data_IF_834090497080
#
_entry.id   IF_834090497080
#
_cell.length_a   1.000
_cell.length_b   1.000
_cell.length_c   1.000
_cell.angle_alpha   90.00
_cell.angle_beta   90.00
_cell.angle_gamma   90.00
#
_symmetry.space_group_name_H-M   'P 1'
#
loop_
_entity.id
_entity.type
_entity.pdbx_description
1 polymer ?
#
# COMPACT_ATOMS: atom_id res chain seq x y z
N UNK A 1 -17.14 -5.41 -5.91
CA UNK A 1 -16.07 -5.43 -4.91
C UNK A 1 -15.63 -4.47 -4.22
N UNK A 2 -15.79 -4.39 -3.00
CA UNK A 2 -15.62 -3.26 -2.05
C UNK A 2 -13.85 -3.05 -2.04
N UNK A 3 -13.10 -2.23 -2.42
CA UNK A 3 -11.43 -2.03 -2.41
C UNK A 3 -11.76 -2.07 -0.83
N UNK A 4 -10.62 -3.72 -0.33
CA UNK A 4 -9.79 -3.35 0.86
C UNK A 4 -9.07 -2.09 1.10
N UNK A 5 -8.87 -1.62 2.42
CA UNK A 5 -7.95 -0.44 2.95
C UNK A 5 -6.59 -1.32 2.86
N UNK A 6 -5.58 -0.73 2.63
CA UNK A 6 -4.40 -0.93 2.79
C UNK A 6 -4.07 -1.27 4.20
N UNK A 7 -4.28 -0.89 5.06
CA UNK A 7 -4.02 -1.38 6.45
C UNK A 7 -4.66 -2.02 7.00
N UNK A 8 -5.56 -3.05 6.18
CA UNK A 8 -5.99 -4.50 6.38
C UNK A 8 -5.23 -5.57 5.08
N UNK A 9 -4.47 -5.07 4.69
CA UNK A 9 -3.41 -6.10 3.97
C UNK A 9 -2.68 -7.15 4.46
N UNK A 10 -2.72 -8.31 4.48
CA UNK A 10 -1.84 -9.46 4.82
C UNK A 10 -0.85 -9.26 4.28
N UNK A 11 0.69 -9.55 4.15
CA UNK A 11 1.57 -10.00 3.29
C UNK A 11 1.38 -10.65 2.17
N UNK A 12 0.29 -11.27 1.70
CA UNK A 12 0.14 -12.08 0.30
C UNK A 12 -0.61 -10.91 -0.34
N UNK A 13 -1.82 -9.94 -0.09
CA UNK A 13 -2.23 -8.65 -0.32
C UNK A 13 -0.85 -7.92 -0.94
N UNK A 14 0.17 -7.75 0.02
CA UNK A 14 1.00 -7.02 -0.60
C UNK A 14 1.52 -7.70 -1.70
N UNK A 15 1.86 -9.17 -1.42
CA UNK A 15 3.15 -9.23 -2.46
C UNK A 15 1.83 -9.63 -3.50
N UNK A 16 0.74 -9.75 -4.14
CA UNK A 16 -0.18 -9.16 -4.95
C UNK A 16 0.22 -8.15 -5.96
N UNK A 17 0.22 -6.78 -4.91
CA UNK A 17 0.16 -5.13 -4.67
C UNK A 17 1.32 -5.23 -5.60
N UNK A 18 2.75 -5.54 -5.30
CA UNK A 18 3.86 -5.05 -5.65
C UNK A 18 3.89 -5.86 -7.43
N UNK A 19 3.44 -7.60 -7.38
CA UNK A 19 3.42 -8.28 -8.83
C UNK A 19 2.49 -7.27 -9.62
N UNK A 20 1.31 -6.97 -9.38
CA UNK A 20 0.67 -6.44 -10.34
C UNK A 20 1.37 -4.35 -10.75
N UNK A 21 1.77 -3.91 -9.57
CA UNK A 21 2.03 -2.39 -9.83
C UNK A 21 3.67 -2.29 -10.92
N UNK A 22 4.55 -3.35 -10.30
CA UNK A 22 6.10 -3.87 -10.33
C UNK A 22 6.29 -4.86 -11.07
N UNK A 23 5.89 -5.65 -11.92
CA UNK A 23 5.92 -7.04 -12.36
C UNK A 23 7.54 -7.46 -11.99
N UNK A 24 8.57 -6.59 -12.94
CA UNK A 24 9.52 -6.66 -12.87
C UNK A 24 10.31 -6.62 -11.45
N UNK A 25 10.06 -5.89 -10.62
CA UNK A 25 10.92 -5.83 -9.33
C UNK A 25 10.06 -6.36 -8.16
N UNK A 26 8.90 -7.17 -8.78
CA UNK A 26 7.88 -8.35 -7.71
C UNK A 26 9.01 -9.50 -8.08
N UNK A 27 9.73 -9.59 -9.19
CA UNK A 27 10.22 -10.94 -9.95
C UNK A 27 11.81 -10.90 -8.59
N UNK A 28 12.44 -9.73 -8.49
CA UNK A 28 13.88 -9.67 -8.16
C UNK A 28 13.79 -9.66 -6.66
N UNK A 29 12.49 -9.09 -6.03
CA UNK A 29 12.33 -8.02 -4.54
C UNK A 29 10.86 -9.21 -3.50
N UNK A 30 10.34 -9.92 -4.46
CA UNK A 30 9.28 -10.76 -3.86
C UNK A 30 9.42 -11.43 -2.74
N UNK A 31 10.10 -12.39 -2.86
CA UNK A 31 11.22 -13.09 -1.81
C UNK A 31 11.62 -11.96 -0.63
N UNK A 32 12.15 -11.05 -0.52
CA UNK A 32 12.50 -10.27 0.54
C UNK A 32 10.94 -9.06 0.85
N UNK A 33 10.16 -9.45 0.19
CA UNK A 33 9.20 -8.53 0.94
C UNK A 33 8.54 -9.70 1.58
N UNK A 34 8.57 -11.23 1.28
CA UNK A 34 7.83 -12.23 2.04
C UNK A 34 8.73 -12.76 2.98
N UNK A 35 9.56 -12.88 3.38
CA UNK A 35 10.72 -12.79 4.13
C UNK A 35 10.56 -11.93 5.65
N UNK A 36 10.46 -10.39 5.52
CA UNK A 36 10.00 -9.61 6.32
C UNK A 36 8.85 -9.53 6.47
N UNK A 37 7.92 -10.35 6.67
CA UNK A 37 6.43 -10.23 6.36
C UNK A 37 5.26 -9.39 6.08
N UNK A 38 6.23 -8.49 4.94
CA UNK A 38 5.26 -7.37 5.13
C UNK A 38 3.54 -7.23 4.74
N UNK A 39 3.14 -6.58 5.53
CA UNK A 39 1.77 -6.48 5.64
C UNK A 39 1.30 -4.91 5.06
N UNK A 40 -0.01 -4.31 5.28
CA UNK A 40 -0.08 -3.38 4.80
C UNK A 40 -0.08 -2.46 5.82
N UNK A 41 0.23 -2.17 7.06
CA UNK A 41 0.75 -1.24 8.13
C UNK A 41 2.04 -1.26 7.77
N UNK A 42 2.90 -2.44 7.87
CA UNK A 42 4.60 -1.94 7.83
C UNK A 42 4.32 -1.56 5.96
N UNK A 43 4.40 -1.90 5.36
CA UNK A 43 4.17 -1.14 3.93
C UNK A 43 3.92 0.10 3.64
N UNK A 44 2.48 1.17 4.10
CA UNK A 44 2.81 2.53 4.31
C UNK A 44 3.54 2.93 5.35
N UNK A 45 4.43 2.29 6.07
CA UNK A 45 5.34 3.31 7.05
C UNK A 45 6.61 2.86 6.43
N UNK A 46 7.11 1.83 5.41
CA UNK A 46 8.32 1.95 4.93
C UNK A 46 9.29 2.96 4.26
N UNK A 47 10.42 3.28 4.57
CA UNK A 47 11.28 4.28 3.80
C UNK A 47 11.92 3.83 3.29
N UNK A 48 12.90 4.42 2.47
CA UNK A 48 14.22 3.93 1.60
C UNK A 48 15.05 3.01 2.27
N UNK A 49 15.60 3.74 4.02
CA UNK A 49 16.42 2.90 4.50
C UNK A 49 16.04 1.74 4.74
N UNK A 50 14.59 1.40 5.64
CA UNK A 50 13.91 0.18 5.49
C UNK A 50 14.06 -1.07 4.46
N UNK A 51 13.84 -0.20 2.78
CA UNK A 51 14.10 -1.03 1.95
C UNK A 51 15.31 -1.87 1.59
N UNK A 52 16.26 -0.94 1.97
CA UNK A 52 17.78 -0.80 2.41
C UNK A 52 18.23 -2.08 2.51
N UNK A 53 17.63 -2.12 3.84
CA UNK A 53 17.92 -3.30 4.68
C UNK A 53 17.06 -4.33 5.06
N UNK A 54 16.08 -4.38 4.02
CA UNK A 54 15.39 -5.82 3.57
C UNK A 54 16.08 -6.21 1.77
N UNK A 55 17.15 -5.86 1.95
CA UNK A 55 18.01 -6.31 0.79
C UNK A 55 17.99 -5.44 -0.64
N UNK A 56 17.02 -4.29 -0.82
CA UNK A 56 16.68 -3.67 -1.99
C UNK A 56 17.65 -2.94 -1.55
N UNK A 57 19.09 -3.33 -2.74
CA UNK A 57 20.27 -2.20 -2.54
C UNK A 57 20.83 -1.31 -3.08
N UNK A 58 19.64 -1.52 -4.97
CA UNK A 58 20.05 -0.60 -6.00
C UNK A 58 18.99 0.11 -5.70
N UNK A 59 19.85 1.35 -5.80
CA UNK A 59 19.14 2.58 -5.46
C UNK A 59 17.98 3.01 -6.03
N UNK A 60 18.21 3.18 -7.43
CA UNK A 60 17.20 3.30 -8.11
C UNK A 60 16.09 2.43 -8.29
N UNK A 61 15.99 0.77 -7.92
CA UNK A 61 14.68 0.04 -8.07
C UNK A 61 14.27 0.42 -6.41
N UNK A 62 15.18 1.45 -5.93
CA UNK A 62 14.43 1.68 -3.91
C UNK A 62 13.76 2.55 -4.49
N UNK A 63 13.94 4.14 -5.00
CA UNK A 63 13.48 5.08 -5.43
C UNK A 63 12.26 4.58 -6.28
N UNK A 64 12.12 4.06 -6.99
CA UNK A 64 11.17 4.03 -7.96
C UNK A 64 10.48 2.57 -6.95
N UNK A 65 10.53 1.53 -6.23
CA UNK A 65 8.99 1.56 -5.37
C UNK A 65 8.71 2.28 -4.33
N UNK A 66 9.76 3.20 -3.58
CA UNK A 66 9.43 4.04 -2.60
C UNK A 66 8.04 5.02 -3.53
N UNK A 67 8.42 5.12 -4.47
CA UNK A 67 7.89 6.63 -5.27
C UNK A 67 6.01 5.44 -5.48
N UNK A 68 5.56 4.42 -5.84
CA UNK A 68 4.77 3.87 -5.60
C UNK A 68 4.44 3.66 -4.61
N UNK A 69 4.65 3.56 -3.30
CA UNK A 69 4.32 3.56 -1.80
C UNK A 69 3.96 4.78 -1.39
N UNK A 70 4.71 5.84 -2.12
CA UNK A 70 3.87 7.47 -2.00
C UNK A 70 2.46 7.36 -2.58
N UNK A 71 2.67 7.18 -3.51
CA UNK A 71 0.97 7.15 -4.91
C UNK A 71 0.17 6.66 -3.99
N UNK A 72 0.55 4.59 -3.63
CA UNK A 72 -0.50 4.53 -3.16
C UNK A 72 -0.99 4.81 -1.42
N UNK A 73 -0.24 5.39 -0.49
CA UNK A 73 -0.42 6.12 0.70
C UNK A 73 -1.21 7.20 0.20
N UNK A 74 -1.06 8.21 -0.71
CA UNK A 74 -1.84 9.21 -1.13
C UNK A 74 -3.26 8.97 -1.66
N UNK A 75 -3.27 7.78 -2.35
CA UNK A 75 -4.68 6.87 -2.47
C UNK A 75 -5.56 6.44 -1.62
N UNK A 76 -4.45 6.34 -0.77
CA UNK A 76 -5.29 5.53 0.69
C UNK A 76 -6.05 6.66 1.23
N UNK A 77 -5.30 7.70 1.45
CA UNK A 77 -5.57 9.13 2.20
C UNK A 77 -7.06 9.61 1.88
N UNK A 78 -6.93 9.96 0.74
CA UNK A 78 -8.11 9.93 -0.18
C UNK A 78 -9.32 9.48 -0.05
N UNK A 79 -9.32 7.97 0.00
CA UNK A 79 -10.34 7.17 -0.24
C UNK A 79 -10.66 7.61 1.23
N UNK A 80 -9.70 7.36 2.54
CA UNK A 80 -10.32 7.86 3.52
C UNK A 80 -11.14 8.52 3.84
N UNK A 81 -10.54 9.95 3.37
CA UNK A 81 -11.04 11.73 3.64
C UNK A 81 -12.62 11.16 3.11
N UNK A 82 -12.47 10.45 1.82
CA UNK A 82 -14.27 10.72 1.17
C UNK A 82 -14.80 9.67 1.71
N UNK A 83 -14.71 8.61 2.55
CA UNK A 83 -15.48 7.94 3.60
C UNK A 83 -15.98 8.77 5.36
N UNK A 84 -14.86 9.27 5.43
CA UNK A 84 -15.16 9.97 6.27
C UNK A 84 -16.12 11.34 6.36
N UNK A 85 -16.03 11.75 4.81
CA UNK A 85 -17.27 12.88 4.73
C UNK A 85 -18.35 12.47 3.84
N UNK A 86 -18.56 11.27 3.73
CA UNK A 86 -19.84 10.53 3.41
C UNK A 86 -20.53 10.38 4.80
N UNK A 87 -19.51 9.68 5.98
CA UNK A 87 -20.48 9.30 6.94
C UNK A 87 -20.39 10.48 7.68
N UNK A 88 -20.20 11.33 7.56
CA UNK A 88 -20.78 12.70 8.97
C UNK A 88 -22.04 13.34 7.67
N UNK A 89 -21.89 12.95 6.67
CA UNK A 89 -23.52 13.54 5.58
C UNK A 89 -24.59 13.56 6.45
N UNK A 90 -25.26 14.54 6.62
CA UNK A 90 -26.74 14.12 7.74
C UNK A 90 -27.66 13.08 6.44
N UNK A 91 -28.25 12.15 7.59
CA UNK A 91 -29.28 10.88 6.61
C UNK A 91 -30.22 12.01 6.31
N UNK A 92 -30.62 11.96 5.18
CA UNK A 92 -31.51 12.26 5.09
C UNK A 92 -33.29 11.88 5.17
N UNK A 93 -34.04 13.35 5.65
CA UNK A 93 -35.14 12.64 6.30
C UNK A 93 -36.16 11.36 5.95
N UNK A 94 -36.25 10.53 6.29
CA UNK A 94 -37.33 9.74 5.99
C UNK A 94 -38.46 10.57 5.38
N UNK A 95 -38.65 10.65 4.50
CA UNK A 95 -39.57 11.22 3.88
C UNK A 95 -41.43 10.64 4.16
N UNK A 96 -42.75 11.37 4.32
CA UNK A 96 -43.32 10.66 5.46
C UNK A 96 -44.49 9.60 4.66
#
# INVERSE_FOLDING_TARGET
MKKRCVLTWNAHDVQHWLQRHHPSYYRLYGENFRENDITGKVLVQLTTLQLEQMGITNEKHRVDIFEKLMKLRLENDQKELTLLIKAKAPKAPKGP
#
